data_IF_251120524147
#
_entry.id   IF_251120524147
#
_cell.length_a   1.000
_cell.length_b   1.000
_cell.length_c   1.000
_cell.angle_alpha   90.00
_cell.angle_beta   90.00
_cell.angle_gamma   90.00
#
_symmetry.space_group_name_H-M   'P 1'
#
loop_
_entity.id
_entity.type
_entity.pdbx_description
1 polymer ?
#
# COMPACT_ATOMS: atom_id res chain seq x y z
N UNK A 1 22.35 -9.33 -19.00
CA UNK A 1 21.84 -8.42 -18.14
C UNK A 1 20.55 -10.15 -17.46
N UNK A 2 20.66 -10.58 -16.71
CA UNK A 2 19.68 -11.81 -15.95
C UNK A 2 19.21 -10.91 -14.66
N UNK A 3 18.12 -10.96 -14.82
CA UNK A 3 16.96 -10.13 -13.82
C UNK A 3 16.15 -10.93 -12.87
N UNK A 4 15.94 -10.82 -11.74
CA UNK A 4 14.67 -11.65 -10.81
C UNK A 4 14.06 -10.52 -10.23
N UNK A 5 12.77 -10.82 -10.33
CA UNK A 5 11.84 -9.85 -8.78
C UNK A 5 11.39 -10.81 -8.22
N UNK A 6 11.12 -10.23 -7.05
CA UNK A 6 11.28 -10.54 -6.09
C UNK A 6 10.38 -9.78 -5.43
N UNK A 7 9.01 -10.83 -4.28
CA UNK A 7 7.64 -10.59 -4.42
C UNK A 7 7.69 -11.11 -2.97
N UNK A 8 7.20 -10.31 -2.14
CA UNK A 8 7.08 -11.15 -0.33
C UNK A 8 5.87 -12.29 -0.21
N UNK A 9 4.76 -12.14 -1.50
CA UNK A 9 4.04 -13.16 -1.48
C UNK A 9 2.77 -12.70 -2.14
N UNK A 10 2.32 -13.71 -2.74
CA UNK A 10 0.88 -13.60 -3.46
C UNK A 10 -0.25 -14.81 -2.71
N UNK A 11 -0.68 -14.09 -1.48
CA UNK A 11 -1.79 -14.85 -0.48
C UNK A 11 -2.83 -13.51 -0.47
N UNK A 12 -2.93 -12.64 -1.10
CA UNK A 12 -3.79 -11.53 -1.33
C UNK A 12 -3.91 -10.86 -2.17
N UNK A 13 -5.18 -9.83 -2.73
CA UNK A 13 -4.45 -8.84 -3.38
C UNK A 13 -4.67 -7.68 -2.83
N UNK A 14 -3.51 -6.95 -3.35
CA UNK A 14 -3.54 -5.43 -3.15
C UNK A 14 -2.57 -4.86 -3.73
N UNK A 15 -2.42 -3.39 -3.23
CA UNK A 15 -1.16 -2.66 -3.87
C UNK A 15 0.10 -2.97 -4.20
N UNK A 16 0.52 -4.11 -3.08
CA UNK A 16 2.16 -4.90 -3.12
C UNK A 16 1.97 -5.93 -4.59
N UNK A 17 0.77 -6.56 -4.68
CA UNK A 17 0.90 -7.00 -5.73
C UNK A 17 0.92 -6.80 -7.02
N UNK A 18 0.29 -5.47 -7.11
CA UNK A 18 -0.46 -4.68 -8.33
C UNK A 18 1.23 -4.21 -8.96
N UNK A 19 2.09 -3.54 -7.89
CA UNK A 19 3.67 -3.19 -8.48
C UNK A 19 4.46 -4.31 -8.40
N UNK A 20 4.36 -5.48 -8.26
CA UNK A 20 5.21 -6.73 -9.00
C UNK A 20 4.50 -7.28 -10.10
N UNK A 21 3.21 -7.08 -10.59
CA UNK A 21 2.45 -7.01 -12.00
C UNK A 21 3.27 -6.45 -12.92
N UNK A 22 3.26 -4.69 -12.45
CA UNK A 22 3.91 -3.97 -13.05
C UNK A 22 5.48 -3.96 -13.48
N UNK A 23 5.97 -4.75 -12.72
CA UNK A 23 7.55 -4.78 -12.77
C UNK A 23 7.54 -6.05 -13.66
N UNK A 24 6.95 -7.22 -13.63
CA UNK A 24 6.65 -8.07 -14.28
C UNK A 24 6.34 -7.53 -15.69
N UNK A 25 5.53 -6.97 -16.07
CA UNK A 25 5.28 -6.17 -17.04
C UNK A 25 6.50 -5.36 -17.77
N UNK A 26 7.23 -4.74 -17.06
CA UNK A 26 8.09 -3.96 -17.46
C UNK A 26 9.43 -4.82 -17.92
N UNK A 27 9.49 -6.03 -17.65
CA UNK A 27 10.56 -6.61 -17.44
C UNK A 27 10.42 -7.99 -17.41
N UNK A 28 9.82 -8.37 -18.87
CA UNK A 28 9.24 -10.18 -19.22
C UNK A 28 9.70 -11.02 -19.34
N UNK A 29 11.53 -10.96 -19.51
CA UNK A 29 12.43 -11.78 -19.22
C UNK A 29 12.76 -12.62 -18.00
N UNK A 30 12.08 -11.45 -17.03
CA UNK A 30 12.53 -11.68 -15.33
C UNK A 30 12.32 -12.56 -15.01
N UNK A 31 12.81 -13.55 -14.24
CA UNK A 31 12.21 -15.00 -13.53
C UNK A 31 11.42 -14.52 -12.00
N UNK A 32 10.69 -14.69 -11.28
CA UNK A 32 9.79 -14.65 -10.45
C UNK A 32 9.91 -15.85 -8.74
N UNK A 33 10.33 -15.10 -7.92
CA UNK A 33 10.40 -15.22 -6.82
C UNK A 33 9.37 -14.59 -5.98
N UNK A 34 8.66 -15.39 -4.47
CA UNK A 34 8.11 -15.18 -3.67
C UNK A 34 8.62 -15.64 -2.52
N UNK A 35 8.25 -15.31 -1.21
CA UNK A 35 8.09 -16.56 0.48
C UNK A 35 6.94 -17.29 -0.20
N UNK A 36 5.93 -17.04 -0.34
CA UNK A 36 4.38 -17.93 -0.55
C UNK A 36 3.81 -17.56 -1.68
N UNK A 37 3.19 -18.63 -2.43
CA UNK A 37 2.39 -18.24 -2.98
C UNK A 37 0.71 -19.03 -3.36
N UNK A 38 -0.18 -18.58 -3.66
CA UNK A 38 -1.41 -19.05 -3.74
C UNK A 38 -1.89 -18.78 -5.13
N UNK A 39 -2.37 -19.64 -6.14
CA UNK A 39 -2.11 -19.35 -7.35
C UNK A 39 -3.54 -18.51 -7.75
N UNK A 40 -4.41 -18.22 -6.74
CA UNK A 40 -5.63 -17.46 -6.83
C UNK A 40 -5.33 -16.29 -6.96
N UNK A 41 -4.18 -16.03 -6.40
CA UNK A 41 -3.73 -14.56 -6.02
C UNK A 41 -2.66 -14.20 -6.85
N UNK A 42 -1.74 -15.00 -7.74
CA UNK A 42 -1.30 -14.83 -8.30
C UNK A 42 -1.61 -14.20 -9.48
N UNK A 43 -1.12 -12.72 -10.37
CA UNK A 43 -1.34 -11.69 -11.35
C UNK A 43 -1.07 -12.64 -12.90
N UNK A 44 -2.36 -12.79 -13.36
CA UNK A 44 -1.95 -13.47 -14.89
C UNK A 44 -0.88 -13.47 -15.22
N UNK A 45 -0.47 -12.08 -15.30
CA UNK A 45 0.71 -11.58 -16.32
C UNK A 45 1.82 -12.68 -15.58
N UNK A 46 2.50 -12.90 -14.46
CA UNK A 46 2.91 -13.75 -14.07
C UNK A 46 2.88 -14.97 -13.43
N UNK A 47 1.35 -15.78 -13.58
CA UNK A 47 1.42 -17.10 -13.31
C UNK A 47 1.89 -17.72 -14.47
N UNK A 48 1.51 -16.90 -15.50
CA UNK A 48 1.67 -17.89 -16.89
C UNK A 48 3.39 -18.04 -17.45
N UNK A 49 4.44 -17.40 -16.25
CA UNK A 49 5.86 -17.87 -16.01
C UNK A 49 5.91 -18.21 -15.16
N UNK A 50 5.12 -18.54 -14.01
CA UNK A 50 5.51 -19.57 -12.97
C UNK A 50 6.44 -18.67 -11.99
N UNK A 51 6.08 -19.13 -10.85
CA UNK A 51 7.01 -18.10 -9.35
C UNK A 51 7.53 -19.18 -8.72
N UNK A 52 8.89 -18.87 -8.37
CA UNK A 52 9.79 -19.92 -7.68
C UNK A 52 9.40 -19.46 -5.93
N UNK A 53 9.04 -20.48 -5.37
CA UNK A 53 8.39 -19.75 -4.08
C UNK A 53 9.54 -21.04 -2.90
N UNK A 54 9.64 -19.92 -1.86
CA UNK A 54 10.67 -20.59 -0.74
C UNK A 54 9.81 -21.97 -0.23
N UNK A 55 11.22 -22.62 0.58
CA UNK A 55 10.43 -24.37 1.01
C UNK A 55 9.57 -23.83 2.06
N UNK A 56 9.39 -22.60 2.49
CA UNK A 56 7.81 -22.61 3.34
C UNK A 56 6.57 -23.11 2.28
N UNK A 57 6.57 -23.07 1.37
CA UNK A 57 5.40 -23.34 0.49
C UNK A 57 5.27 -25.03 0.47
N UNK A 58 6.03 -26.18 1.14
CA UNK A 58 5.98 -27.02 1.09
C UNK A 58 5.14 -27.36 2.64
N UNK A 59 5.23 -26.28 3.66
CA UNK A 59 4.46 -26.81 4.93
C UNK A 59 2.95 -26.49 4.89
N UNK A 60 2.07 -27.84 5.43
CA UNK A 60 0.41 -27.73 4.42
C UNK A 60 -0.06 -26.32 5.59
N UNK A 61 -0.95 -26.13 4.46
CA UNK A 61 -1.83 -24.56 4.66
C UNK A 61 -0.78 -23.39 4.91
N UNK A 62 0.38 -23.20 4.58
CA UNK A 62 1.47 -22.57 4.99
C UNK A 62 0.64 -21.16 4.38
N UNK A 63 0.01 -20.92 3.09
CA UNK A 63 -0.38 -19.56 3.24
C UNK A 63 -1.14 -19.31 4.12
N UNK A 64 -1.97 -19.85 4.88
CA UNK A 64 -2.90 -19.33 5.89
C UNK A 64 -2.45 -19.21 7.30
N UNK A 65 -1.34 -19.60 7.53
CA UNK A 65 -0.47 -19.74 8.57
C UNK A 65 1.02 -18.89 8.50
N UNK A 66 1.17 -18.54 7.40
CA UNK A 66 2.29 -17.56 6.67
C UNK A 66 2.75 -16.77 7.98
N UNK A 67 1.75 -15.99 8.90
CA UNK A 67 2.14 -14.86 9.86
C UNK A 67 2.52 -15.98 10.92
N UNK A 68 2.24 -16.74 11.76
CA UNK A 68 3.42 -17.94 12.26
C UNK A 68 4.38 -18.27 12.14
N UNK A 69 5.10 -18.28 10.82
CA UNK A 69 5.92 -18.59 10.10
C UNK A 69 7.17 -17.80 10.14
N UNK A 70 6.98 -16.95 11.06
CA UNK A 70 7.68 -15.55 10.88
C UNK A 70 9.18 -16.13 11.41
N UNK A 71 9.44 -16.53 12.31
CA UNK A 71 10.83 -17.13 12.80
C UNK A 71 11.33 -17.81 11.84
N UNK A 72 11.09 -18.37 10.85
CA UNK A 72 11.81 -19.04 9.60
C UNK A 72 11.85 -18.49 8.16
N UNK A 73 11.42 -16.71 8.62
CA UNK A 73 11.50 -15.71 7.10
C UNK A 73 12.92 -15.78 6.94
N UNK A 74 13.67 -15.16 7.75
CA UNK A 74 15.08 -15.43 7.57
C UNK A 74 15.69 -16.38 6.60
N UNK A 75 16.10 -17.41 6.99
CA UNK A 75 16.07 -19.11 6.15
C UNK A 75 15.53 -18.95 5.21
N UNK A 76 13.85 -19.05 4.86
CA UNK A 76 13.18 -19.36 3.88
C UNK A 76 13.73 -18.40 2.61
N UNK A 77 14.28 -17.12 3.33
CA UNK A 77 14.70 -15.80 2.25
C UNK A 77 15.56 -16.01 1.32
N UNK A 78 16.70 -16.36 2.75
CA UNK A 78 18.25 -16.40 2.48
C UNK A 78 18.30 -18.21 1.51
N UNK A 79 17.45 -18.95 1.17
CA UNK A 79 17.93 -19.83 0.60
C UNK A 79 17.85 -20.13 -0.88
N UNK A 80 16.60 -18.53 -1.05
CA UNK A 80 16.36 -18.27 -2.54
C UNK A 80 17.68 -18.23 -3.38
N UNK A 81 18.02 -19.25 -4.30
CA UNK A 81 19.45 -19.04 -5.07
C UNK A 81 19.06 -18.09 -6.16
N UNK A 82 19.46 -16.42 -5.91
CA UNK A 82 19.73 -15.46 -6.73
C UNK A 82 21.10 -15.09 -7.39
N UNK A 83 22.18 -16.06 -7.18
CA UNK A 83 23.43 -16.44 -8.01
C UNK A 83 23.46 -16.31 -9.35
N UNK A 84 22.42 -16.82 -10.21
CA UNK A 84 22.59 -16.01 -11.57
C UNK A 84 22.29 -14.59 -12.18
N UNK A 85 21.74 -14.02 -11.23
CA UNK A 85 21.30 -12.62 -11.76
C UNK A 85 21.87 -11.75 -11.39
N UNK A 86 21.97 -10.63 -12.40
CA UNK A 86 22.87 -9.95 -11.95
C UNK A 86 22.27 -8.06 -11.25
N UNK A 87 21.23 -8.11 -11.71
CA UNK A 87 19.87 -7.38 -11.24
C UNK A 87 18.81 -7.68 -10.61
N UNK A 88 18.44 -7.73 -8.90
CA UNK A 88 17.69 -8.44 -8.07
C UNK A 88 16.61 -6.96 -7.72
N UNK A 89 15.29 -7.19 -8.52
CA UNK A 89 14.30 -6.37 -7.48
C UNK A 89 13.18 -6.57 -6.70
N UNK A 90 13.49 -6.29 -5.64
CA UNK A 90 12.68 -6.77 -4.70
C UNK A 90 11.34 -5.63 -4.18
N UNK A 91 10.14 -6.36 -4.25
CA UNK A 91 8.94 -5.63 -4.30
C UNK A 91 8.27 -6.03 -2.56
N UNK A 92 8.90 -5.17 -1.98
CA UNK A 92 8.41 -5.79 -0.35
C UNK A 92 7.77 -4.88 0.91
N UNK A 93 6.95 -5.36 1.74
CA UNK A 93 6.85 -5.07 2.96
C UNK A 93 7.34 -6.04 3.95
N UNK A 94 7.42 -6.88 3.75
CA UNK A 94 8.17 -8.11 4.09
C UNK A 94 10.02 -8.59 4.50
N UNK A 95 10.02 -9.56 4.43
CA UNK A 95 11.16 -9.90 4.45
C UNK A 95 12.40 -10.38 3.34
N UNK A 96 11.51 -9.87 2.47
CA UNK A 96 12.54 -10.57 0.62
C UNK A 96 13.73 -9.28 1.02
N UNK A 97 13.78 -8.13 1.28
CA UNK A 97 15.15 -7.53 1.04
C UNK A 97 16.34 -8.18 1.53
N UNK A 98 15.92 -8.89 2.35
CA UNK A 98 16.98 -10.09 2.93
C UNK A 98 17.76 -11.24 1.83
N UNK A 99 17.50 -10.88 0.96
CA UNK A 99 17.66 -11.75 -0.08
C UNK A 99 19.57 -11.91 -0.40
N UNK A 100 19.87 -13.14 -0.82
CA UNK A 100 21.48 -12.92 -0.86
C UNK A 100 22.22 -12.62 -2.53
N UNK A 101 22.43 -12.10 -2.59
CA UNK A 101 23.17 -11.49 -4.13
C UNK A 101 24.46 -11.88 -3.84
N UNK A 102 25.06 -12.33 -5.57
CA UNK A 102 26.75 -12.09 -5.40
C UNK A 102 27.20 -10.79 -5.28
N UNK A 103 28.56 -10.68 -4.88
CA UNK A 103 29.12 -8.79 -5.10
C UNK A 103 29.10 -8.01 -5.71
N UNK A 104 29.18 -8.89 -7.47
CA UNK A 104 28.96 -8.05 -8.33
C UNK A 104 27.47 -7.76 -9.10
N UNK A 105 26.43 -8.63 -8.34
CA UNK A 105 24.67 -7.85 -8.42
C UNK A 105 24.26 -6.37 -7.79
N UNK A 106 23.41 -6.02 -8.32
CA UNK A 106 22.72 -4.88 -7.84
C UNK A 106 21.89 -5.33 -6.98
N UNK A 107 21.27 -5.27 -5.96
CA UNK A 107 20.00 -5.08 -5.44
C UNK A 107 19.48 -3.89 -5.10
N UNK A 108 18.13 -3.81 -5.85
CA UNK A 108 17.10 -2.59 -5.74
C UNK A 108 16.18 -2.91 -4.93
N UNK A 109 15.63 -2.33 -4.07
CA UNK A 109 14.26 -2.92 -3.27
C UNK A 109 13.24 -1.60 -2.90
N UNK A 110 12.03 -2.12 -3.82
CA UNK A 110 11.31 -0.98 -3.55
C UNK A 110 10.37 -1.81 -2.50
N UNK A 111 10.64 -0.50 -1.61
CA UNK A 111 9.86 -0.54 0.18
C UNK A 111 8.44 -0.04 -0.06
N UNK A 112 7.69 -0.79 -0.10
CA UNK A 112 6.17 -0.51 0.62
C UNK A 112 6.24 0.09 1.88
N UNK A 113 6.77 -0.68 2.86
CA UNK A 113 7.11 -0.18 4.51
C UNK A 113 7.92 -1.11 4.95
N UNK A 114 8.53 -0.71 5.80
CA UNK A 114 9.15 -1.54 6.78
C UNK A 114 8.43 -2.41 7.70
N UNK A 115 8.72 -3.45 7.94
CA UNK A 115 7.73 -4.87 9.05
C UNK A 115 6.96 -4.02 9.79
N UNK A 116 6.15 -3.41 10.01
CA UNK A 116 5.16 -2.47 10.68
C UNK A 116 5.50 -3.36 12.04
N UNK A 117 4.70 -4.93 11.82
CA UNK A 117 4.56 -5.68 13.44
C UNK A 117 6.22 -6.02 13.80
N UNK A 118 7.27 -5.39 13.51
CA UNK A 118 8.36 -5.81 14.10
C UNK A 118 9.11 -4.37 14.93
N UNK A 119 8.68 -3.14 14.01
CA UNK A 119 9.07 -1.71 14.18
C UNK A 119 7.73 -1.21 15.07
N UNK A 120 7.11 -0.09 14.17
CA UNK A 120 6.34 1.36 14.86
C UNK A 120 4.91 0.05 15.64
N UNK A 121 4.09 -0.62 14.88
CA UNK A 121 2.98 -1.66 15.17
C UNK A 121 3.30 -2.64 16.36
N UNK A 122 4.61 -3.00 16.51
CA UNK A 122 5.38 -3.97 17.46
C UNK A 122 4.24 -3.63 18.81
N UNK A 123 3.99 -2.60 19.77
CA UNK A 123 3.11 -2.61 20.65
C UNK A 123 2.15 -2.65 20.51
N UNK A 124 1.24 -2.28 19.36
CA UNK A 124 -0.17 -2.71 19.37
C UNK A 124 -0.49 -3.99 18.83
N UNK A 125 0.16 -5.32 17.67
CA UNK A 125 0.03 -6.17 17.97
C UNK A 125 0.61 -6.61 19.35
N UNK A 126 1.20 -6.61 19.69
CA UNK A 126 1.45 -7.35 21.25
C UNK A 126 0.08 -7.41 22.04
N UNK A 127 -0.27 -5.92 22.68
CA UNK A 127 -1.69 -5.95 22.61
C UNK A 127 -2.48 -6.65 22.64
N UNK A 128 -2.71 -7.21 21.15
CA UNK A 128 -3.89 -7.42 20.94
C UNK A 128 -3.75 -9.59 20.93
N UNK A 129 -2.46 -9.88 21.01
CA UNK A 129 -2.25 -11.30 21.33
C UNK A 129 -2.87 -12.02 22.56
N UNK A 130 -3.22 -13.19 22.87
CA UNK A 130 -3.33 -14.01 23.41
C UNK A 130 -2.25 -14.20 24.58
N UNK A 131 -2.49 -13.90 26.00
CA UNK A 131 -1.24 -14.05 27.15
C UNK A 131 0.19 -14.87 26.82
N UNK A 132 -0.14 -16.01 26.00
CA UNK A 132 0.42 -17.24 25.91
C UNK A 132 1.34 -17.07 24.63
N UNK A 133 1.24 -16.21 23.75
CA UNK A 133 1.72 -16.07 22.46
C UNK A 133 2.55 -14.82 23.01
N UNK A 134 2.55 -14.26 23.86
CA UNK A 134 3.20 -13.27 23.47
C UNK A 134 4.84 -13.04 24.14
N UNK A 135 4.80 -13.99 24.59
CA UNK A 135 6.76 -14.43 24.62
C UNK A 135 7.06 -14.99 23.74
N UNK A 136 6.79 -15.83 23.35
CA UNK A 136 6.97 -15.88 21.49
C UNK A 136 7.18 -15.37 20.68
N UNK A 137 5.92 -14.62 20.76
CA UNK A 137 6.44 -13.46 19.33
C UNK A 137 7.19 -12.31 19.89
N UNK A 138 7.18 -11.95 21.23
CA UNK A 138 8.62 -11.18 21.71
C UNK A 138 9.81 -11.55 20.71
N UNK A 139 9.70 -12.70 21.34
CA UNK A 139 11.55 -13.60 20.87
C UNK A 139 12.04 -13.37 19.46
N UNK A 140 10.64 -13.92 18.47
CA UNK A 140 10.77 -14.17 17.14
C UNK A 140 11.46 -12.73 16.82
N UNK A 141 10.22 -11.71 17.09
CA UNK A 141 10.28 -10.15 16.95
C UNK A 141 11.39 -9.47 17.11
N UNK A 142 11.86 -9.56 18.26
CA UNK A 142 13.28 -9.58 18.47
C UNK A 142 14.62 -9.90 17.14
N UNK A 143 14.50 -11.43 17.32
CA UNK A 143 15.31 -12.24 16.29
C UNK A 143 15.10 -11.35 14.80
N UNK A 144 14.05 -11.78 14.24
CA UNK A 144 13.67 -10.89 12.87
C UNK A 144 14.04 -9.68 12.87
N UNK A 145 13.55 -8.49 13.94
CA UNK A 145 13.77 -7.07 13.39
C UNK A 145 15.58 -7.08 13.44
N UNK A 146 16.31 -7.56 14.40
CA UNK A 146 17.77 -7.52 14.06
C UNK A 146 18.57 -8.23 12.62
N UNK A 147 18.00 -9.41 12.35
CA UNK A 147 18.37 -9.60 10.87
C UNK A 147 17.69 -9.22 10.05
N UNK A 148 16.30 -8.22 9.56
CA UNK A 148 15.75 -7.42 9.06
C UNK A 148 16.68 -6.28 9.24
N UNK A 149 17.18 -5.71 9.89
CA UNK A 149 18.48 -4.52 10.38
C UNK A 149 19.64 -4.85 9.43
N UNK A 150 19.59 -5.81 9.46
CA UNK A 150 21.02 -6.08 8.91
C UNK A 150 21.21 -7.05 7.13
N UNK A 151 19.76 -6.93 6.94
CA UNK A 151 19.36 -7.57 5.64
C UNK A 151 19.35 -6.16 4.92
N UNK A 152 18.63 -4.80 6.02
CA UNK A 152 18.81 -3.74 4.84
C UNK A 152 20.04 -3.03 4.63
N UNK A 153 21.33 -3.24 5.21
CA UNK A 153 22.36 -2.91 5.03
C UNK A 153 22.49 -3.76 3.58
N UNK A 154 22.31 -4.97 2.93
CA UNK A 154 22.72 -5.53 2.07
C UNK A 154 22.47 -4.73 0.34
N UNK A 155 21.50 -3.93 1.05
CA UNK A 155 20.43 -3.52 -0.28
C UNK A 155 21.61 -2.27 -0.79
N UNK A 156 21.38 -2.32 -1.72
CA UNK A 156 22.60 -1.00 -2.89
C UNK A 156 21.72 0.28 -3.16
N UNK A 157 20.39 0.32 -3.34
CA UNK A 157 19.86 0.80 -3.75
C UNK A 157 17.80 0.98 -2.74
N UNK A 158 17.16 1.84 -2.04
CA UNK A 158 16.41 1.84 -1.68
C UNK A 158 15.27 2.62 -2.42
N UNK A 159 14.20 1.93 -3.05
CA UNK A 159 12.48 3.17 -3.47
C UNK A 159 11.46 3.01 -2.38
N UNK A 160 11.77 4.20 -2.08
CA UNK A 160 10.23 4.33 -0.77
C UNK A 160 8.94 4.40 -1.64
N UNK A 161 7.91 3.97 -1.36
CA UNK A 161 6.37 4.34 -2.05
C UNK A 161 5.67 5.69 -1.62
N UNK A 162 6.44 6.11 -0.65
CA UNK A 162 5.83 7.20 -0.32
C UNK A 162 7.14 8.30 0.70
N UNK A 163 6.98 9.61 0.83
CA UNK A 163 8.13 10.73 1.89
C UNK A 163 7.91 9.51 3.46
N UNK A 164 6.38 9.18 3.49
CA UNK A 164 6.07 8.85 4.68
C UNK A 164 7.30 7.43 5.03
N UNK A 165 7.04 6.80 3.99
CA UNK A 165 8.17 5.14 4.07
C UNK A 165 9.40 5.78 4.02
N UNK A 166 9.90 6.39 3.34
CA UNK A 166 11.44 6.62 3.20
C UNK A 166 11.36 7.44 4.37
N UNK A 167 10.88 8.49 4.94
CA UNK A 167 11.37 8.65 6.72
C UNK A 167 11.13 7.46 7.40
N UNK A 168 10.49 6.23 7.35
CA UNK A 168 10.84 5.04 7.80
C UNK A 168 11.92 4.29 7.60
N UNK A 169 12.41 4.03 6.21
CA UNK A 169 13.40 2.85 6.01
C UNK A 169 14.71 4.53 6.60
N UNK A 170 14.92 5.60 6.58
CA UNK A 170 15.70 6.39 7.16
C UNK A 170 15.90 6.35 9.20
N UNK A 171 14.42 6.40 9.17
CA UNK A 171 14.64 6.15 10.93
C UNK A 171 15.20 4.69 11.35
N UNK A 172 14.40 3.70 10.67
CA UNK A 172 14.50 1.95 11.30
C UNK A 172 15.88 1.04 10.81
N UNK A 173 16.55 1.66 9.53
CA UNK A 173 17.93 1.18 8.66
C UNK A 173 18.91 1.86 8.56
N UNK A 174 18.60 3.57 8.90
CA UNK A 174 19.99 4.45 8.73
C UNK A 174 20.36 4.41 7.42
N UNK A 175 19.46 4.42 6.18
CA UNK A 175 19.48 4.20 4.79
C UNK A 175 18.69 5.27 4.01
N UNK A 176 19.27 5.89 2.75
CA UNK A 176 18.33 6.95 2.53
C UNK A 176 17.46 6.04 1.03
N UNK A 177 16.55 6.62 0.59
CA UNK A 177 16.20 6.02 -0.22
C UNK A 177 15.28 7.20 -1.04
N UNK A 178 15.42 6.57 -2.54
CA UNK A 178 14.75 7.49 -3.61
C UNK A 178 12.85 7.41 -3.37
N UNK A 179 12.06 8.42 -3.46
CA UNK A 179 10.87 8.35 -3.50
C UNK A 179 9.94 7.77 -5.03
N UNK A 180 9.28 7.35 -4.95
CA UNK A 180 8.49 6.70 -6.08
C UNK A 180 7.05 6.36 -6.05
N UNK A 181 6.48 6.91 -5.80
CA UNK A 181 4.87 6.45 -5.99
C UNK A 181 4.44 5.14 -6.64
N UNK A 182 3.56 4.50 -5.82
CA UNK A 182 3.42 3.28 -6.66
C UNK A 182 2.40 3.53 -7.74
N UNK A 183 2.26 2.65 -8.58
CA UNK A 183 1.00 2.71 -9.75
C UNK A 183 -0.17 2.53 -9.83
N UNK A 184 -1.05 3.91 -10.31
CA UNK A 184 -2.34 3.62 -10.32
C UNK A 184 -2.87 3.56 -11.78
N UNK A 185 -3.59 3.02 -11.91
CA UNK A 185 -4.26 2.45 -13.39
C UNK A 185 -5.70 3.89 -13.19
N UNK A 186 -4.91 5.11 -13.36
CA UNK A 186 -6.09 6.23 -13.75
C UNK A 186 -7.21 6.14 -14.62
N UNK A 187 -6.46 5.36 -15.69
CA UNK A 187 -7.67 5.52 -17.25
C UNK A 187 -8.42 4.69 -16.88
N UNK A 188 -8.73 3.87 -16.08
CA UNK A 188 -10.11 3.12 -15.35
C UNK A 188 -11.06 4.09 -14.92
N UNK A 189 -10.59 5.34 -14.76
CA UNK A 189 -11.15 6.19 -13.71
C UNK A 189 -11.88 7.46 -15.08
N UNK A 190 -12.91 7.52 -14.41
CA UNK A 190 -14.01 8.20 -15.29
C UNK A 190 -14.63 9.12 -14.57
N UNK A 191 -14.90 10.57 -15.29
CA UNK A 191 -16.20 11.67 -14.93
C UNK A 191 -17.31 11.29 -15.02
N UNK A 192 -18.49 11.35 -13.97
CA UNK A 192 -19.69 10.52 -13.85
C UNK A 192 -20.88 11.87 -14.33
N UNK A 193 -22.09 12.51 -14.89
CA UNK A 193 -21.90 13.65 -14.96
C UNK A 193 -22.74 14.37 -13.60
N UNK A 194 -23.10 13.83 -12.95
CA UNK A 194 -23.61 14.10 -11.29
C UNK A 194 -23.19 13.04 -10.14
N UNK A 195 -22.75 13.02 -8.93
CA UNK A 195 -22.94 12.27 -8.33
C UNK A 195 -24.11 11.82 -7.67
N UNK A 196 -24.37 10.86 -6.99
CA UNK A 196 -25.55 9.99 -6.41
C UNK A 196 -25.03 11.08 -4.87
N UNK A 197 -26.28 10.99 -4.08
CA UNK A 197 -26.26 10.64 -2.54
C UNK A 197 -25.84 10.32 -1.48
N UNK A 198 -24.37 9.51 -1.70
CA UNK A 198 -23.55 9.05 -1.16
C UNK A 198 -22.17 9.29 -0.50
N UNK A 199 -22.05 8.78 0.40
CA UNK A 199 -20.30 8.70 0.94
C UNK A 199 -19.92 7.54 0.55
N UNK A 200 -18.37 7.16 0.20
CA UNK A 200 -18.16 5.77 -0.01
C UNK A 200 -17.10 5.68 0.59
N UNK A 201 -16.86 4.58 1.41
CA UNK A 201 -15.61 3.51 1.82
C UNK A 201 -15.43 2.39 1.37
N UNK A 202 -13.91 2.72 1.05
CA UNK A 202 -13.38 1.23 0.15
C UNK A 202 -12.08 0.91 0.76
N UNK A 203 -11.76 -0.85 0.62
CA UNK A 203 -11.12 -1.31 1.15
C UNK A 203 -11.07 -2.20 1.80
N UNK A 204 -10.06 -2.96 2.75
CA UNK A 204 -9.88 -4.11 3.37
C UNK A 204 -10.32 -3.90 4.97
N UNK A 205 -11.35 -4.53 5.27
CA UNK A 205 -12.28 -4.18 6.26
C UNK A 205 -11.10 -4.99 7.87
N UNK A 206 -10.45 -4.07 7.98
CA UNK A 206 -9.43 -4.81 9.13
C UNK A 206 -9.15 -3.22 10.36
N UNK A 207 -8.42 -3.68 11.60
CA UNK A 207 -8.77 -2.45 12.78
C UNK A 207 -8.19 -1.22 12.32
N UNK A 208 -7.05 -1.41 11.47
CA UNK A 208 -6.36 -0.04 11.18
C UNK A 208 -6.95 0.86 10.25
N UNK A 209 -8.18 -0.14 9.53
CA UNK A 209 -8.70 1.22 9.12
C UNK A 209 -9.81 2.00 9.38
N UNK A 210 -10.49 1.85 10.56
CA UNK A 210 -10.85 2.78 11.22
C UNK A 210 -12.58 2.64 10.96
N UNK A 211 -12.53 1.90 9.97
CA UNK A 211 -14.09 2.04 9.67
C UNK A 211 -15.00 2.55 10.22
N UNK A 212 -15.12 1.55 11.48
CA UNK A 212 -16.25 1.89 12.34
C UNK A 212 -16.27 3.46 12.66
N UNK A 213 -15.17 4.47 12.80
CA UNK A 213 -15.43 5.85 13.00
C UNK A 213 -16.13 6.35 11.99
N UNK A 214 -16.08 6.09 10.33
CA UNK A 214 -16.90 6.23 9.42
C UNK A 214 -18.83 6.03 9.28
N UNK A 215 -18.41 4.58 9.78
CA UNK A 215 -20.24 4.20 10.42
C UNK A 215 -20.80 5.01 11.30
N UNK A 216 -19.87 5.64 12.49
CA UNK A 216 -20.32 6.30 13.96
C UNK A 216 -20.88 7.58 13.27
N UNK A 217 -19.96 7.96 12.40
CA UNK A 217 -20.05 9.65 12.07
C UNK A 217 -21.15 9.97 11.05
N UNK A 218 -21.49 8.55 9.78
CA UNK A 218 -22.90 8.62 9.30
C UNK A 218 -23.91 8.50 10.05
N UNK A 219 -24.02 7.35 10.68
CA UNK A 219 -24.92 7.02 11.77
C UNK A 219 -25.80 8.45 12.49
N UNK A 220 -24.54 9.25 12.85
CA UNK A 220 -25.17 10.38 13.49
C UNK A 220 -25.51 11.68 13.04
N UNK A 221 -25.09 11.83 11.59
CA UNK A 221 -24.95 13.10 10.60
C UNK A 221 -26.39 12.42 9.76
N UNK A 222 -27.21 10.96 9.89
CA UNK A 222 -27.86 10.37 8.91
C UNK A 222 -27.82 10.65 7.28
N UNK A 223 -26.26 10.54 7.26
CA UNK A 223 -25.21 10.44 6.01
C UNK A 223 -25.68 9.07 5.20
N UNK A 224 -25.68 8.58 3.83
CA UNK A 224 -25.74 7.55 3.06
C UNK A 224 -23.85 7.14 3.36
N UNK A 225 -24.10 5.72 3.27
CA UNK A 225 -22.49 5.56 3.41
C UNK A 225 -22.50 4.21 2.69
N UNK A 226 -21.85 4.06 1.66
CA UNK A 226 -21.26 2.96 0.82
C UNK A 226 -20.21 2.14 1.16
N UNK A 227 -19.94 1.01 1.71
CA UNK A 227 -19.10 0.51 2.00
C UNK A 227 -18.44 -0.74 1.36
N UNK A 228 -17.06 -0.80 0.40
CA UNK A 228 -16.96 -1.86 -0.49
C UNK A 228 -15.25 -2.31 0.17
N UNK A 229 -15.56 -3.64 0.79
CA UNK A 229 -14.56 -4.81 0.74
C UNK A 229 -14.58 -5.55 1.61
N UNK A 230 -14.01 -6.75 2.00
CA UNK A 230 -14.26 -7.49 2.64
C UNK A 230 -13.52 -7.92 4.01
N UNK A 231 -13.54 -8.29 5.38
CA UNK A 231 -12.83 -8.48 6.15
C UNK A 231 -12.85 -9.00 7.17
N UNK A 232 -11.76 -8.88 7.80
CA UNK A 232 -12.42 -10.21 9.76
C UNK A 232 -12.84 -8.94 10.14
N UNK A 233 -13.42 -7.41 10.24
CA UNK A 233 -14.25 -6.99 10.96
C UNK A 233 -15.69 -6.78 10.72
N UNK A 234 -16.22 -7.49 9.21
CA UNK A 234 -16.87 -7.41 9.08
C UNK A 234 -18.41 -7.52 9.72
N UNK A 235 -18.39 -8.78 10.39
CA UNK A 235 -19.51 -9.07 11.42
C UNK A 235 -19.56 -7.85 12.44
N UNK A 236 -18.59 -6.95 13.23
CA UNK A 236 -18.69 -6.09 14.15
C UNK A 236 -19.18 -5.06 13.67
N UNK A 237 -18.37 -4.51 12.11
CA UNK A 237 -18.88 -3.55 11.44
C UNK A 237 -20.71 -3.49 11.12
N UNK A 238 -20.97 -4.25 10.85
CA UNK A 238 -22.80 -4.28 10.15
C UNK A 238 -23.69 -4.42 11.81
N UNK A 239 -23.03 -4.68 12.78
CA UNK A 239 -23.55 -4.59 13.61
C UNK A 239 -23.41 -3.01 14.26
N UNK A 240 -22.94 -2.00 13.88
CA UNK A 240 -22.80 -0.71 14.41
C UNK A 240 -23.62 -0.11 13.27
N UNK A 241 -24.06 -0.74 11.99
CA UNK A 241 -24.73 0.37 11.03
C UNK A 241 -26.68 0.70 11.38
N UNK A 242 -26.04 1.57 10.98
CA UNK A 242 -27.54 2.38 10.81
C UNK A 242 -28.10 2.14 9.25
N UNK A 243 -29.50 2.76 9.06
CA UNK A 243 -30.46 2.29 8.02
C UNK A 243 -29.57 2.74 6.97
N UNK A 244 -28.93 3.74 7.34
CA UNK A 244 -27.87 4.85 5.96
C UNK A 244 -26.47 3.80 5.24
N UNK A 245 -26.52 3.01 6.08
CA UNK A 245 -24.96 2.21 6.16
C UNK A 245 -25.40 0.66 4.74
N UNK A 246 -24.98 1.01 3.63
CA UNK A 246 -25.12 -0.52 2.59
C UNK A 246 -23.62 -0.91 2.70
N UNK A 247 -23.34 -1.84 2.82
CA UNK A 247 -22.35 -3.17 2.64
C UNK A 247 -22.35 -3.58 1.19
N UNK A 248 -21.41 -3.46 0.49
CA UNK A 248 -21.68 -3.98 -0.93
C UNK A 248 -20.53 -5.23 -0.83
N UNK A 249 -19.85 -5.07 0.21
CA UNK A 249 -18.95 -6.22 -0.21
C UNK A 249 -17.73 -6.73 -0.80
N UNK A 250 -17.27 -7.62 -1.53
CA UNK A 250 -16.46 -7.17 -2.49
C UNK A 250 -16.95 -7.15 -3.84
N UNK A 251 -16.57 -6.20 -4.84
CA UNK A 251 -16.97 -5.88 -6.30
C UNK A 251 -15.68 -6.04 -7.49
N UNK A 252 -16.30 -6.66 -8.68
CA UNK A 252 -15.42 -6.71 -9.97
C UNK A 252 -14.78 -5.25 -10.06
N UNK A 253 -13.91 -5.21 -11.10
CA UNK A 253 -13.22 -4.08 -11.30
C UNK A 253 -14.48 -3.24 -11.95
N UNK A 254 -14.87 -3.40 -12.81
CA UNK A 254 -16.35 -2.49 -13.52
C UNK A 254 -17.47 -1.94 -12.02
N UNK A 255 -17.76 -2.32 -11.26
CA UNK A 255 -18.83 -2.09 -10.51
C UNK A 255 -17.78 -1.06 -9.49
N UNK A 256 -16.43 -1.52 -9.03
CA UNK A 256 -15.63 -0.75 -8.17
C UNK A 256 -15.44 0.81 -8.25
N UNK A 257 -15.19 0.78 -9.74
CA UNK A 257 -14.78 2.14 -10.18
C UNK A 257 -16.06 2.64 -10.77
N UNK A 258 -17.03 2.29 -10.90
CA UNK A 258 -18.64 2.43 -11.08
C UNK A 258 -18.89 3.38 -10.02
N UNK A 259 -18.65 2.77 -8.87
CA UNK A 259 -19.12 3.11 -7.08
C UNK A 259 -18.17 4.32 -6.83
N UNK A 260 -16.60 4.39 -7.12
CA UNK A 260 -16.02 5.55 -7.11
C UNK A 260 -16.81 7.37 -7.69
N UNK A 261 -17.17 6.71 -8.98
CA UNK A 261 -17.13 7.61 -9.61
C UNK A 261 -19.07 8.53 -9.54
N UNK A 262 -19.59 7.49 -8.90
CA UNK A 262 -20.63 8.27 -8.90
C UNK A 262 -21.20 8.53 -6.68
N UNK A 263 -20.06 8.30 -6.35
CA UNK A 263 -19.76 8.96 -4.79
C UNK A 263 -19.71 10.67 -4.51
N UNK A 264 -20.47 11.39 -3.36
CA UNK A 264 -20.46 12.16 -3.51
C UNK A 264 -18.83 12.72 -3.21
N UNK A 265 -17.97 11.96 -2.22
CA UNK A 265 -16.61 11.82 -1.99
C UNK A 265 -16.33 10.82 -1.00
N UNK A 266 -15.16 10.36 -1.11
CA UNK A 266 -14.23 9.41 -0.30
C UNK A 266 -14.20 9.49 0.95
N UNK A 267 -14.34 8.64 2.03
CA UNK A 267 -14.32 8.90 3.52
C UNK A 267 -12.91 8.04 3.82
N UNK A 268 -11.82 8.49 4.28
CA UNK A 268 -10.69 7.61 4.11
C UNK A 268 -10.35 7.65 6.03
N UNK A 269 -10.46 7.23 6.61
CA UNK A 269 -9.80 7.57 8.48
C UNK A 269 -8.58 6.57 8.63
N UNK A 270 -7.74 5.78 7.71
CA UNK A 270 -6.47 5.14 7.54
C UNK A 270 -5.33 6.10 7.75
N UNK A 271 -4.24 5.32 8.49
CA UNK A 271 -2.93 5.91 8.71
C UNK A 271 -2.96 4.92 7.03
N UNK A 272 -1.88 5.11 6.36
CA UNK A 272 -1.63 3.96 5.11
C UNK A 272 -0.20 4.56 4.89
N UNK A 273 0.74 3.90 4.30
CA UNK A 273 1.94 4.26 3.66
C UNK A 273 2.23 5.09 2.26
N UNK A 274 1.31 5.23 1.98
CA UNK A 274 0.90 5.92 0.41
C UNK A 274 -0.82 6.11 0.38
N UNK A 275 -1.40 5.01 0.70
CA UNK A 275 -3.14 5.16 0.13
C UNK A 275 -3.32 5.39 -1.11
N UNK A 276 -3.58 4.28 -1.82
CA UNK A 276 -4.07 3.87 -3.40
C UNK A 276 -5.52 4.09 -3.40
N UNK A 277 -5.98 4.05 -2.29
CA UNK A 277 -8.11 4.13 -2.83
C UNK A 277 -8.08 5.41 -2.86
N UNK A 278 -7.42 6.70 -2.18
CA UNK A 278 -7.52 7.84 -2.46
C UNK A 278 -7.81 8.42 -3.67
N UNK A 279 -6.59 7.60 -4.21
CA UNK A 279 -5.85 8.23 -5.48
C UNK A 279 -6.85 7.37 -6.75
N UNK A 280 -7.83 6.17 -6.62
CA UNK A 280 -8.30 5.62 -7.26
C UNK A 280 -10.19 6.77 -7.41
N UNK A 281 -10.28 7.25 -6.11
CA UNK A 281 -11.11 7.80 -6.26
C UNK A 281 -10.87 9.60 -6.61
N UNK A 282 -10.10 9.54 -6.55
CA UNK A 282 -9.42 11.45 -7.58
C UNK A 282 -9.41 11.01 -8.66
N UNK A 283 -9.37 9.22 -9.21
CA UNK A 283 -8.89 9.25 -10.25
C UNK A 283 -10.16 9.72 -11.35
N UNK A 284 -11.36 9.13 -10.66
CA UNK A 284 -12.99 9.42 -10.93
C UNK A 284 -13.24 11.18 -10.51
N UNK A 285 -12.60 12.02 -10.66
CA UNK A 285 -12.90 13.40 -10.25
C UNK A 285 -13.51 13.61 -8.63
N UNK A 286 -13.21 12.37 -7.54
CA UNK A 286 -14.46 12.74 -6.63
C UNK A 286 -13.26 12.74 -5.22
N UNK A 287 -13.55 13.82 -4.37
CA UNK A 287 -12.81 14.29 -3.70
C UNK A 287 -12.56 13.31 -2.11
N UNK A 288 -11.71 13.92 -1.54
CA UNK A 288 -11.43 12.89 -0.58
C UNK A 288 -11.45 13.71 1.05
N UNK A 289 -12.49 13.05 1.77
CA UNK A 289 -12.46 13.76 2.86
C UNK A 289 -11.34 12.54 3.58
N UNK A 290 -10.12 12.76 4.17
CA UNK A 290 -8.98 12.24 4.80
C UNK A 290 -8.86 12.30 5.95
N UNK A 291 -7.88 11.24 7.02
CA UNK A 291 -7.18 11.67 8.10
C UNK A 291 -5.99 12.12 7.44
N UNK A 292 -5.56 12.83 8.23
CA UNK A 292 -4.46 13.71 7.12
C UNK A 292 -3.46 13.46 8.44
N UNK A 293 -2.73 12.30 7.75
CA UNK A 293 -1.68 11.34 8.47
C UNK A 293 -1.04 10.72 7.38
N UNK A 294 0.07 10.07 7.32
CA UNK A 294 0.77 9.06 6.81
C UNK A 294 1.01 9.73 5.41
N UNK A 295 0.45 8.45 4.37
CA UNK A 295 0.38 9.21 2.84
C UNK A 295 -0.48 9.97 2.37
N UNK A 296 -1.74 9.96 3.13
CA UNK A 296 -2.66 10.97 2.95
C UNK A 296 -1.97 12.44 2.42
N UNK A 297 -1.41 12.57 2.91
CA UNK A 297 -0.97 14.18 2.72
C UNK A 297 0.00 14.24 1.73
N UNK A 298 0.35 12.99 0.94
CA UNK A 298 0.90 13.10 -0.15
C UNK A 298 -0.04 13.02 -1.43
N UNK A 299 -0.81 12.26 -1.24
CA UNK A 299 -1.71 11.94 -1.99
C UNK A 299 -3.60 13.08 -2.11
N UNK A 300 -3.56 13.86 -1.58
CA UNK A 300 -4.43 14.87 -1.02
C UNK A 300 -4.23 15.92 -0.69
N UNK A 301 -4.58 16.96 -1.54
CA UNK A 301 -4.23 18.42 -1.59
C UNK A 301 -5.27 18.99 -0.99
N UNK A 302 -5.73 18.95 0.17
CA UNK A 302 -6.82 19.69 1.10
C UNK A 302 -6.56 20.84 1.26
N UNK A 303 -7.65 21.84 1.71
CA UNK A 303 -8.19 23.60 1.44
C UNK A 303 -7.52 23.26 2.87
N UNK A 304 -7.83 22.44 4.14
CA UNK A 304 -7.49 22.71 5.18
C UNK A 304 -5.98 22.13 5.83
N UNK A 305 -4.97 22.15 4.70
CA UNK A 305 -3.55 21.30 4.95
C UNK A 305 -2.93 22.51 5.95
N UNK A 306 -2.43 21.84 6.44
CA UNK A 306 -1.73 22.64 7.79
C UNK A 306 -0.16 22.56 6.85
N UNK A 307 -0.06 24.08 6.69
CA UNK A 307 1.19 24.59 6.34
C UNK A 307 1.61 24.58 4.58
N UNK A 308 0.36 24.31 4.14
CA UNK A 308 0.06 24.32 2.72
C UNK A 308 -1.39 25.36 2.56
N UNK A 309 -0.76 26.34 1.64
CA UNK A 309 -2.04 27.25 0.58
C UNK A 309 -2.68 26.60 -0.30
N UNK A 310 -3.97 26.07 -0.62
CA UNK A 310 -4.16 25.00 -1.80
C UNK A 310 -5.46 25.93 -2.02
N UNK A 311 -5.73 26.60 -2.91
CA UNK A 311 -6.74 27.42 -4.03
C UNK A 311 -7.59 26.47 -3.92
N UNK A 312 -8.77 27.20 -3.89
CA UNK A 312 -10.01 26.80 -4.57
C UNK A 312 -10.01 26.04 -5.80
N UNK A 313 -10.37 24.97 -6.17
CA UNK A 313 -10.25 24.88 -7.61
C UNK A 313 -9.09 24.13 -8.10
N UNK A 314 -8.07 23.83 -7.13
CA UNK A 314 -7.14 23.06 -7.03
C UNK A 314 -7.03 21.78 -6.28
N UNK A 315 -7.72 22.06 -4.70
CA UNK A 315 -7.81 21.39 -3.61
C UNK A 315 -8.37 19.88 -4.16
N UNK A 316 -8.30 18.64 -3.37
CA UNK A 316 -8.61 17.41 -3.85
C UNK A 316 -9.04 16.83 -2.41
N UNK A 317 -9.66 17.30 -1.55
CA UNK A 317 -10.25 16.59 -0.19
C UNK A 317 -9.93 17.67 0.70
N UNK A 318 -10.41 17.28 1.96
CA UNK A 318 -10.42 17.75 3.40
C UNK A 318 -9.65 16.83 4.21
N UNK A 319 -8.95 17.56 5.36
CA UNK A 319 -8.67 16.56 6.36
C UNK A 319 -9.03 16.95 7.85
N UNK A 320 -9.08 15.18 8.30
CA UNK A 320 -9.11 15.55 9.75
C UNK A 320 -8.13 15.16 10.51
N UNK A 321 -8.24 15.93 11.83
CA UNK A 321 -6.92 15.20 12.41
C UNK A 321 -6.86 14.49 13.96
N UNK A 322 -8.13 14.31 13.67
CA UNK A 322 -8.03 13.32 14.83
C UNK A 322 -8.83 12.25 14.60
N UNK A 323 -8.23 10.95 15.22
CA UNK A 323 -9.47 9.54 14.46
C UNK A 323 -10.43 9.50 15.60
N UNK A 324 -11.64 10.49 15.57
CA UNK A 324 -12.20 10.72 16.26
C UNK A 324 -13.66 10.71 15.46
N UNK A 325 -15.20 10.08 15.73
CA UNK A 325 -15.94 10.44 14.82
C UNK A 325 -16.62 12.01 14.82
N UNK A 326 -16.28 12.93 15.92
CA UNK A 326 -16.76 14.27 15.90
C UNK A 326 -15.57 15.14 14.98
N UNK A 327 -14.14 14.60 14.41
CA UNK A 327 -13.59 15.49 13.59
C UNK A 327 -14.07 14.97 12.40
N UNK A 328 -14.16 13.56 12.04
CA UNK A 328 -14.91 13.28 11.11
C UNK A 328 -16.35 13.99 10.25
N UNK A 329 -17.22 13.79 11.35
CA UNK A 329 -18.61 14.79 11.25
C UNK A 329 -18.15 16.29 10.54
N UNK A 330 -17.40 16.77 11.79
CA UNK A 330 -17.00 18.20 11.53
C UNK A 330 -16.37 18.47 9.77
N UNK A 331 -15.56 17.22 9.09
CA UNK A 331 -14.30 17.79 8.03
C UNK A 331 -16.17 17.16 6.85
N UNK A 332 -16.98 16.06 6.97
CA UNK A 332 -17.98 16.25 6.24
C UNK A 332 -18.83 17.57 5.93
N UNK A 333 -19.33 18.18 7.13
CA UNK A 333 -19.72 19.22 7.00
C UNK A 333 -19.11 20.42 6.82
N UNK A 334 -17.73 20.18 6.91
CA UNK A 334 -16.87 21.45 6.00
C UNK A 334 -16.89 21.00 4.60
N UNK A 335 -16.72 19.54 3.95
CA UNK A 335 -16.64 19.42 2.95
C UNK A 335 -18.51 19.83 2.30
N UNK A 336 -19.67 19.95 2.79
CA UNK A 336 -20.90 20.11 1.98
C UNK A 336 -21.09 21.39 1.63
N UNK A 337 -20.75 22.17 2.56
CA UNK A 337 -20.38 23.61 2.72
C UNK A 337 -19.85 24.59 1.66
N UNK A 338 -19.06 23.55 0.89
CA UNK A 338 -17.71 24.07 -0.05
C UNK A 338 -17.82 22.84 -1.37
N UNK A 339 -19.27 22.17 -1.27
CA UNK A 339 -18.80 20.88 -2.46
C UNK A 339 -18.75 21.72 -3.85
N UNK A 340 -19.18 22.52 -4.17
CA UNK A 340 -19.77 23.59 -5.54
C UNK A 340 -17.82 24.19 -5.61
N UNK A 341 -16.83 24.38 -5.23
CA UNK A 341 -15.94 24.33 -4.83
C UNK A 341 -14.95 23.68 -5.38
N UNK A 342 -14.78 22.52 -5.32
CA UNK A 342 -14.08 21.13 -6.06
C UNK A 342 -14.38 21.17 -7.18
N UNK A 343 -13.42 21.25 -8.06
CA UNK A 343 -13.42 20.72 -9.90
C UNK A 343 -13.17 19.02 -10.07
N UNK A 344 -14.01 18.43 -10.44
CA UNK A 344 -13.77 17.03 -11.14
C UNK A 344 -12.44 16.98 -11.64
N UNK A 345 -12.60 18.13 -12.90
CA UNK A 345 -11.25 17.50 -13.90
C UNK A 345 -10.03 17.91 -13.30
N UNK A 346 -10.26 19.14 -11.98
CA UNK A 346 -8.52 19.32 -11.66
C UNK A 346 -7.64 18.06 -10.61
N UNK A 347 -9.32 17.53 -10.00
CA UNK A 347 -8.86 16.28 -8.89
C UNK A 347 -8.57 15.06 -10.07
N UNK A 348 -9.12 15.08 -11.15
CA UNK A 348 -8.88 13.34 -11.74
C UNK A 348 -7.03 14.04 -12.01
N UNK A 349 -7.40 15.53 -13.12
CA UNK A 349 -5.82 15.84 -13.52
C UNK A 349 -4.48 15.81 -12.46
N UNK A 350 -4.84 15.98 -10.86
CA UNK A 350 -3.99 15.51 -9.68
C UNK A 350 -3.97 13.85 -9.55
N UNK A 351 -4.63 13.04 -10.20
CA UNK A 351 -4.56 11.76 -9.66
C UNK A 351 -3.48 11.21 -10.94
N UNK A 352 -3.82 11.73 -12.12
CA UNK A 352 -3.15 11.17 -13.43
C UNK A 352 -1.23 11.42 -12.87
N UNK A 353 -1.46 12.28 -11.93
CA UNK A 353 0.67 12.13 -11.75
C UNK A 353 1.44 10.95 -11.08
N UNK A 354 0.03 9.77 -10.84
CA UNK A 354 0.43 8.42 -9.72
C UNK A 354 0.05 7.40 -11.29
N UNK A 355 0.17 7.80 -12.11
CA UNK A 355 -0.75 7.22 -13.38
C UNK A 355 0.79 5.92 -13.31
N UNK A 356 -0.12 4.26 -13.86
CA UNK A 356 0.98 3.45 -13.96
C UNK A 356 1.84 3.88 -15.37
N UNK A 357 1.79 4.80 -16.14
CA UNK A 357 2.87 5.32 -17.14
C UNK A 357 4.00 6.07 -16.78
N UNK A 358 3.28 6.97 -15.42
CA UNK A 358 4.72 8.03 -14.71
C UNK A 358 5.45 7.33 -14.03
N UNK A 359 4.89 6.08 -13.36
CA UNK A 359 5.56 5.36 -12.34
C UNK A 359 6.67 4.28 -13.71
N UNK A 360 6.38 3.87 -14.36
CA UNK A 360 7.31 3.24 -15.57
C UNK A 360 8.23 3.78 -15.79
N UNK A 361 7.78 5.19 -16.61
CA UNK A 361 8.93 6.18 -17.08
C UNK A 361 10.27 6.51 -16.24
N UNK A 362 9.80 6.46 -14.71
CA UNK A 362 10.82 7.02 -13.08
C UNK A 362 11.60 5.85 -13.06
N UNK A 363 10.71 4.75 -13.28
CA UNK A 363 11.59 3.45 -12.72
C UNK A 363 12.91 3.02 -13.70
N UNK A 364 12.09 3.17 -15.22
CA UNK A 364 13.41 2.86 -16.13
C UNK A 364 14.32 3.79 -16.03
N UNK A 365 13.99 5.10 -15.52
CA UNK A 365 15.32 6.06 -15.33
C UNK A 365 16.11 5.99 -14.20
N UNK A 366 15.67 5.59 -12.50
CA UNK A 366 16.22 5.17 -11.45
C UNK A 366 16.94 4.09 -11.81
N UNK A 367 16.31 2.69 -12.57
CA UNK A 367 17.24 1.33 -13.19
C UNK A 367 18.06 1.72 -14.15
N UNK A 368 18.69 2.63 -14.80
CA UNK A 368 18.97 3.40 -16.23
C UNK A 368 20.41 2.83 -15.21
N UNK A 369 21.25 3.57 -14.75
CA UNK A 369 22.58 3.76 -14.62
C UNK A 369 23.22 1.89 -14.11
N UNK A 370 22.24 0.51 -14.11
CA UNK A 370 22.54 -0.58 -13.92
C UNK A 370 22.07 -1.30 -14.70
N UNK A 371 21.27 -0.55 -15.68
CA UNK A 371 21.25 -1.77 -16.91
C UNK A 371 22.12 -1.73 -17.74
N UNK A 372 23.07 -0.22 -17.87
CA UNK A 372 23.93 -0.05 -19.05
C UNK A 372 25.42 -0.40 -18.51
N UNK A 373 25.14 -1.73 -17.45
CA UNK A 373 27.05 -2.25 -17.07
C UNK A 373 27.98 -0.93 -16.51
N UNK A 374 27.70 -0.02 -16.07
CA UNK A 374 28.41 1.13 -15.34
C UNK A 374 28.26 0.17 -14.14
N UNK A 375 29.59 0.36 -13.56
CA UNK A 375 30.30 -0.01 -12.29
C UNK A 375 29.60 0.61 -11.31
N UNK A 376 29.00 0.43 -9.96
CA UNK A 376 28.79 1.19 -9.23
C UNK A 376 29.77 2.02 -8.32
N UNK A 377 29.39 3.43 -8.47
CA UNK A 377 30.25 4.63 -7.91
C UNK A 377 30.36 4.08 -6.67
N UNK A 378 31.84 3.67 -6.01
CA UNK A 378 32.15 3.68 -4.84
C UNK A 378 32.29 4.98 -3.96
N UNK A 379 30.62 5.44 -3.56
CA UNK A 379 30.93 6.82 -3.10
C UNK A 379 32.12 6.78 -1.75
N UNK A 380 33.20 7.17 -1.84
CA UNK A 380 34.25 6.90 -0.93
C UNK A 380 35.55 8.01 -1.19
N UNK A 381 35.78 9.23 -0.66
CA UNK A 381 36.88 9.45 -0.14
C UNK A 381 36.41 10.51 0.94
#
# INVERSE_FOLDING_TARGET
MRMAIVHHWFVTRGGGERVAEVFAEMFPEADVFALLTDPEFVPEGISKRGVTSSFLQRIPKATRIHRHLLPLYPLAVEQLDLTPYDLVLTSDSGPMKGVLTRPDAVHVCYCHSPMRYLWDGYHSYLRTMPMLAKIPFALASHYVRTWDYIAAQRVNHFIANSNYVAGRISHYYGRESTVLYPPIDTARGYLADAPEDYYLAAGRLVPYKRTELLIEACNRLGRRLRIVGVGPEIARLRAMAGPTIEFLGALNNHDLWRTYAYARALLFAAEEDFGMVPLESQACGRPVIAYGKGGSLETVRARNSRGQDVEAGEATGVFFYEQTPEAIMEAILAFEATEDEYSPRAIQMHARQFDTAVFVDRMRGILAPWQQGSVVPQEGE
#
